data_IF_112111164168
#
_entry.id   IF_112111164168
#
_cell.length_a   1.000
_cell.length_b   1.000
_cell.length_c   1.000
_cell.angle_alpha   90.00
_cell.angle_beta   90.00
_cell.angle_gamma   90.00
#
_symmetry.space_group_name_H-M   'P 1'
#
loop_
_entity.id
_entity.type
_entity.pdbx_description
1 polymer ?
#
# COMPACT_ATOMS: atom_id res chain seq x y z
N UNK A 1 3.00 -10.22 -38.58
CA UNK A 1 2.70 -10.67 -36.84
C UNK A 1 4.00 -11.00 -36.32
N UNK A 2 5.21 -9.77 -37.06
CA UNK A 2 6.38 -9.81 -36.40
C UNK A 2 7.41 -8.96 -35.09
N UNK A 3 6.29 -7.90 -35.17
CA UNK A 3 6.52 -6.87 -34.17
C UNK A 3 6.48 -5.94 -32.63
N UNK A 4 5.01 -7.38 -32.13
CA UNK A 4 4.91 -7.11 -31.46
C UNK A 4 5.75 -7.67 -30.01
N UNK A 5 6.45 -9.10 -30.49
CA UNK A 5 7.58 -9.61 -29.75
C UNK A 5 8.96 -8.69 -29.47
N UNK A 6 8.61 -8.12 -30.63
CA UNK A 6 10.40 -7.61 -29.94
C UNK A 6 10.38 -6.54 -29.25
N UNK A 7 9.24 -5.47 -29.11
CA UNK A 7 9.55 -5.01 -28.50
C UNK A 7 8.80 -4.74 -26.81
N UNK A 8 8.72 -6.32 -26.20
CA UNK A 8 8.01 -6.76 -25.01
C UNK A 8 9.49 -7.45 -24.70
N UNK A 9 10.27 -7.84 -25.80
CA UNK A 9 11.64 -8.45 -25.46
C UNK A 9 12.71 -7.47 -25.11
N UNK A 10 12.55 -6.32 -25.90
CA UNK A 10 13.41 -4.80 -25.58
C UNK A 10 13.06 -4.03 -24.52
N UNK A 11 11.59 -3.99 -24.10
CA UNK A 11 11.16 -3.30 -22.64
C UNK A 11 11.70 -4.75 -21.59
N UNK A 12 11.68 -5.63 -21.40
CA UNK A 12 11.92 -6.35 -20.13
C UNK A 12 13.56 -6.46 -20.19
N UNK A 13 14.34 -6.55 -21.42
CA UNK A 13 15.58 -6.54 -21.54
C UNK A 13 15.85 -5.30 -20.71
N UNK A 14 15.40 -4.03 -21.13
CA UNK A 14 15.76 -2.51 -20.24
C UNK A 14 15.59 -3.15 -19.06
N UNK A 15 13.89 -3.12 -18.81
CA UNK A 15 13.95 -3.56 -17.30
C UNK A 15 14.97 -4.23 -16.56
N UNK A 16 15.35 -4.92 -17.18
CA UNK A 16 16.20 -6.24 -16.54
C UNK A 16 17.70 -5.94 -16.61
N UNK A 17 17.95 -4.90 -17.70
CA UNK A 17 19.34 -4.29 -17.35
C UNK A 17 19.24 -3.28 -16.62
N UNK A 18 18.28 -2.44 -16.08
CA UNK A 18 18.16 -1.17 -15.27
C UNK A 18 18.32 -2.08 -13.42
N UNK A 19 18.02 -3.74 -13.66
CA UNK A 19 17.16 -4.64 -12.21
C UNK A 19 19.14 -5.01 -12.32
N UNK A 20 19.91 -4.91 -12.98
CA UNK A 20 21.30 -5.64 -12.62
C UNK A 20 22.48 -4.67 -12.04
N UNK A 21 22.01 -3.76 -12.02
CA UNK A 21 22.73 -2.37 -11.36
C UNK A 21 22.88 -3.11 -9.99
N UNK A 22 24.10 -3.78 -9.73
CA UNK A 22 24.11 -4.96 -8.17
C UNK A 22 24.42 -3.66 -7.32
N UNK A 23 24.54 -2.95 -7.44
CA UNK A 23 24.83 -1.38 -6.49
C UNK A 23 23.85 -0.91 -5.97
N UNK A 24 22.92 -1.24 -6.76
CA UNK A 24 21.36 -0.95 -6.20
C UNK A 24 20.72 -1.84 -4.73
N UNK A 25 21.07 -3.04 -5.13
CA UNK A 25 20.98 -4.27 -4.30
C UNK A 25 21.29 -4.19 -3.36
N UNK A 26 22.24 -3.73 -3.24
CA UNK A 26 23.37 -3.53 -2.01
C UNK A 26 22.71 -2.12 -1.20
N UNK A 27 21.99 -1.28 -1.59
CA UNK A 27 21.88 -0.03 -0.32
C UNK A 27 20.24 -0.62 -0.10
N UNK A 28 19.83 -1.16 -0.30
CA UNK A 28 18.74 -1.65 0.12
C UNK A 28 18.90 -2.53 1.58
N UNK A 29 19.31 -1.91 2.82
CA UNK A 29 18.99 -2.58 4.18
C UNK A 29 18.57 -3.07 4.77
N UNK A 30 17.24 -3.38 4.02
CA UNK A 30 16.25 -4.33 5.06
C UNK A 30 16.27 -5.63 3.87
N UNK A 31 16.96 -6.06 2.80
CA UNK A 31 16.07 -7.17 1.98
C UNK A 31 17.12 -8.23 2.64
N UNK A 32 16.84 -9.42 3.84
CA UNK A 32 17.03 -10.65 3.81
C UNK A 32 16.02 -11.42 2.69
N UNK A 33 16.33 -11.88 1.30
CA UNK A 33 15.36 -12.69 1.03
C UNK A 33 15.02 -14.24 1.48
N UNK A 34 14.03 -14.44 2.11
CA UNK A 34 13.82 -15.47 2.31
C UNK A 34 13.78 -16.65 1.63
N UNK A 35 14.57 -17.78 2.10
CA UNK A 35 15.06 -18.99 1.36
C UNK A 35 13.92 -19.61 0.58
N UNK A 36 12.73 -19.08 0.65
CA UNK A 36 11.52 -19.13 -0.32
C UNK A 36 11.13 -18.78 -1.19
N UNK A 37 11.76 -17.37 -1.33
CA UNK A 37 11.86 -16.66 -2.35
C UNK A 37 12.91 -17.21 -3.80
N UNK A 38 13.78 -18.02 -3.14
CA UNK A 38 14.83 -18.13 -4.28
C UNK A 38 14.52 -19.89 -4.85
N UNK A 39 13.66 -20.72 -4.13
CA UNK A 39 12.89 -21.81 -4.48
C UNK A 39 12.08 -21.65 -5.57
N UNK A 40 11.63 -20.73 -5.60
CA UNK A 40 10.28 -20.38 -6.64
C UNK A 40 11.01 -20.09 -8.15
N UNK A 41 12.03 -20.04 -8.26
CA UNK A 41 12.60 -19.04 -9.59
C UNK A 41 13.35 -20.83 -10.06
N UNK A 42 13.31 -21.89 -9.60
CA UNK A 42 13.72 -23.34 -10.50
C UNK A 42 12.79 -24.15 -10.95
N UNK A 43 11.88 -23.68 -10.30
CA UNK A 43 9.89 -24.87 -10.65
C UNK A 43 8.82 -23.97 -11.35
N UNK A 44 9.55 -22.72 -12.39
CA UNK A 44 9.37 -21.62 -13.09
C UNK A 44 9.32 -22.00 -14.39
N UNK A 45 10.60 -22.54 -14.62
CA UNK A 45 11.42 -22.98 -16.22
C UNK A 45 10.26 -23.89 -16.76
N UNK A 46 9.67 -24.27 -16.15
CA UNK A 46 8.61 -25.71 -16.92
C UNK A 46 7.00 -25.63 -17.14
N UNK A 47 6.44 -24.35 -16.73
CA UNK A 47 5.10 -24.18 -16.93
C UNK A 47 4.58 -22.42 -17.46
N UNK A 48 4.34 -22.92 -18.88
CA UNK A 48 3.40 -22.00 -19.46
C UNK A 48 2.71 -20.53 -18.62
N UNK A 49 3.25 -19.31 -19.65
CA UNK A 49 2.62 -18.49 -20.58
C UNK A 49 2.10 -17.16 -19.39
N UNK A 50 1.75 -16.05 -20.27
CA UNK A 50 2.32 -14.47 -20.11
C UNK A 50 1.31 -13.95 -18.67
N UNK A 51 0.45 -14.68 -18.46
CA UNK A 51 -0.63 -14.46 -17.17
C UNK A 51 0.68 -15.03 -15.66
N UNK A 52 1.89 -15.17 -15.99
CA UNK A 52 2.69 -15.24 -15.02
C UNK A 52 3.94 -14.52 -15.23
N UNK A 53 4.24 -14.47 -16.18
CA UNK A 53 4.92 -12.86 -16.53
C UNK A 53 4.63 -11.66 -16.03
N UNK A 54 3.52 -11.49 -16.06
CA UNK A 54 3.00 -10.15 -15.11
C UNK A 54 2.71 -10.37 -13.21
N UNK A 55 2.51 -11.49 -12.75
CA UNK A 55 2.55 -11.59 -11.95
C UNK A 55 3.86 -11.55 -11.07
N UNK A 56 4.98 -12.19 -11.66
CA UNK A 56 6.43 -12.09 -11.34
C UNK A 56 6.99 -10.89 -11.09
N UNK A 57 6.72 -9.88 -12.44
CA UNK A 57 7.10 -7.97 -11.74
C UNK A 57 6.52 -7.46 -11.71
N UNK A 58 5.41 -7.61 -10.87
CA UNK A 58 4.66 -7.27 -9.86
C UNK A 58 5.26 -7.74 -8.43
N UNK A 59 5.29 -8.92 -7.97
CA UNK A 59 5.79 -9.73 -6.85
C UNK A 59 7.46 -8.79 -7.34
N UNK A 60 8.14 -8.64 -7.82
CA UNK A 60 9.50 -8.26 -7.67
C UNK A 60 9.42 -6.80 -7.81
N UNK A 61 8.16 -6.14 -7.68
CA UNK A 61 8.32 -4.65 -7.92
C UNK A 61 8.00 -4.10 -6.42
N UNK A 62 6.73 -5.15 -5.79
CA UNK A 62 6.70 -5.21 -4.65
C UNK A 62 7.55 -4.79 -3.52
N UNK A 63 8.66 -6.30 -3.65
CA UNK A 63 10.03 -6.58 -2.96
C UNK A 63 11.22 -5.85 -2.82
N UNK A 64 10.96 -5.09 -4.07
CA UNK A 64 11.98 -3.67 -4.63
C UNK A 64 11.96 -2.27 -3.71
N UNK A 65 10.54 -2.16 -3.37
CA UNK A 65 9.93 -0.62 -3.18
C UNK A 65 9.06 -0.85 -1.56
N UNK A 66 8.61 -2.00 -1.50
CA UNK A 66 7.94 -1.92 -0.44
C UNK A 66 8.52 -3.05 0.71
N UNK A 67 8.73 -2.51 1.86
CA UNK A 67 9.48 -3.43 3.21
C UNK A 67 7.67 -3.07 4.50
N UNK A 68 8.18 -4.28 5.45
CA UNK A 68 7.49 -4.03 6.10
C UNK A 68 7.40 -2.88 6.94
N UNK A 69 6.66 -2.28 7.60
CA UNK A 69 6.74 -0.81 8.55
C UNK A 69 7.54 -1.57 9.95
N UNK A 70 8.04 -0.66 10.67
CA UNK A 70 8.72 -1.30 11.62
C UNK A 70 8.73 -0.21 12.84
N UNK A 71 8.69 -0.20 13.89
CA UNK A 71 8.74 1.06 14.70
C UNK A 71 10.15 1.94 14.70
N UNK A 72 10.90 1.79 14.07
CA UNK A 72 11.51 2.58 13.72
C UNK A 72 11.44 3.68 12.90
N UNK A 73 10.26 3.32 11.83
CA UNK A 73 9.84 4.05 10.50
C UNK A 73 8.76 5.32 11.09
N UNK A 74 8.67 4.90 12.33
CA UNK A 74 7.13 5.90 13.29
C UNK A 74 7.64 7.64 13.13
N UNK A 75 9.12 8.25 12.97
CA UNK A 75 9.46 9.81 12.93
C UNK A 75 8.88 9.95 11.07
N UNK A 76 9.06 9.03 10.54
CA UNK A 76 9.13 9.29 8.86
C UNK A 76 7.07 9.14 8.93
N UNK A 77 6.62 8.15 9.43
CA UNK A 77 5.09 7.83 9.46
C UNK A 77 4.84 8.46 9.95
N UNK A 78 4.93 9.73 10.90
CA UNK A 78 4.02 10.61 11.69
C UNK A 78 4.64 12.23 10.78
N UNK A 79 5.70 12.24 10.35
CA UNK A 79 6.06 13.24 9.80
C UNK A 79 5.00 13.63 8.37
N UNK A 80 4.92 12.44 7.76
CA UNK A 80 3.50 11.97 6.42
C UNK A 80 2.14 12.30 7.07
N UNK A 81 2.04 11.56 8.55
CA UNK A 81 0.66 11.96 8.21
C UNK A 81 0.16 13.16 9.20
N UNK A 82 1.14 14.09 9.79
CA UNK A 82 1.11 15.32 10.54
C UNK A 82 0.70 16.24 9.18
N UNK A 83 1.01 15.98 8.36
CA UNK A 83 0.94 16.93 7.18
C UNK A 83 -0.61 17.21 6.56
N UNK A 84 -1.29 15.69 6.67
CA UNK A 84 -2.41 15.92 6.43
C UNK A 84 -3.70 16.51 7.66
N UNK A 85 -3.17 15.50 9.15
CA UNK A 85 -3.73 16.61 10.37
C UNK A 85 -3.67 17.51 10.30
N UNK A 86 -2.65 18.28 9.89
CA UNK A 86 -2.66 20.22 9.86
C UNK A 86 -3.48 20.55 8.85
N UNK A 87 -3.09 20.34 7.48
CA UNK A 87 -3.41 21.19 6.54
C UNK A 87 -4.82 20.76 5.21
N UNK A 88 -5.40 19.16 5.76
CA UNK A 88 -5.95 18.65 5.30
C UNK A 88 -7.17 18.22 5.95
N UNK A 89 -8.53 17.92 5.32
CA UNK A 89 -9.84 17.40 5.69
C UNK A 89 -9.45 15.54 5.72
N UNK A 90 -8.13 15.30 4.90
CA UNK A 90 -8.64 13.72 4.53
C UNK A 90 -8.30 12.64 5.78
N UNK A 91 -7.80 13.25 7.25
CA UNK A 91 -8.44 12.49 7.96
C UNK A 91 -8.58 13.58 9.40
N UNK A 92 -9.57 12.78 10.07
CA UNK A 92 -10.20 13.16 11.53
C UNK A 92 -9.43 13.78 12.48
N UNK A 93 -8.12 13.43 12.89
CA UNK A 93 -7.84 13.95 13.74
C UNK A 93 -7.11 15.69 13.36
N UNK A 94 -6.91 15.78 14.46
CA UNK A 94 -7.23 17.93 14.85
C UNK A 94 -5.73 18.06 15.21
N UNK A 95 -5.14 17.63 16.04
CA UNK A 95 -3.84 17.66 16.59
C UNK A 95 -2.45 16.37 16.02
N UNK A 96 -1.61 17.31 15.55
CA UNK A 96 -0.48 16.19 15.53
C UNK A 96 -0.15 14.96 16.37
N UNK A 97 -0.35 14.11 15.61
CA UNK A 97 0.59 12.99 16.52
C UNK A 97 1.78 12.80 16.75
N UNK A 98 2.19 13.20 18.30
CA UNK A 98 3.38 12.66 18.48
C UNK A 98 4.59 11.04 18.11
N UNK A 99 5.45 11.39 17.77
CA UNK A 99 6.36 10.09 17.36
C UNK A 99 6.29 9.40 17.87
N UNK A 100 5.97 8.74 19.69
CA UNK A 100 5.92 8.13 20.38
C UNK A 100 4.89 7.21 20.34
N UNK A 101 4.04 8.71 20.00
CA UNK A 101 2.64 7.42 19.97
C UNK A 101 2.16 6.83 18.67
N UNK A 102 3.21 7.52 17.46
CA UNK A 102 2.81 6.43 16.44
C UNK A 102 3.52 5.80 16.51
N UNK A 103 4.58 5.62 16.74
CA UNK A 103 5.91 4.17 17.28
C UNK A 103 4.52 2.89 17.66
N UNK A 104 3.90 3.38 19.01
CA UNK A 104 2.79 2.82 19.70
C UNK A 104 1.64 2.20 18.59
N UNK A 105 1.29 3.02 17.92
CA UNK A 105 0.30 2.51 17.08
C UNK A 105 1.11 1.83 15.99
N UNK A 106 2.15 1.89 15.28
CA UNK A 106 3.16 0.71 14.30
C UNK A 106 2.98 -0.13 14.86
N UNK A 107 3.65 -0.41 16.56
CA UNK A 107 3.95 -1.61 17.27
C UNK A 107 2.58 -2.51 16.84
N UNK A 108 1.12 -1.79 17.53
CA UNK A 108 -0.06 -2.77 17.80
C UNK A 108 -0.51 -3.18 16.57
N UNK A 109 -0.13 -2.36 15.51
CA UNK A 109 -1.20 -2.91 14.05
C UNK A 109 -0.19 -3.83 13.51
N UNK A 110 1.21 -3.95 13.17
CA UNK A 110 2.32 -4.31 12.65
C UNK A 110 2.82 -5.79 13.01
N UNK A 111 2.04 -6.03 14.52
CA UNK A 111 2.38 -7.31 15.09
C UNK A 111 1.11 -8.01 14.80
N UNK A 112 -0.11 -7.50 14.24
CA UNK A 112 -1.31 -8.67 14.12
C UNK A 112 -1.76 -8.22 12.37
N UNK A 113 -1.64 -7.36 11.61
CA UNK A 113 -2.27 -6.75 10.39
C UNK A 113 -1.03 -6.27 9.31
N UNK A 114 -0.87 -6.41 8.53
CA UNK A 114 -0.44 -6.28 7.09
C UNK A 114 -0.26 -4.31 7.51
N UNK A 115 1.24 -4.38 7.86
CA UNK A 115 1.66 -2.72 7.13
C UNK A 115 3.20 -2.55 6.63
N UNK A 116 2.77 -2.09 5.76
CA UNK A 116 3.79 -1.18 4.24
C UNK A 116 4.29 -0.20 4.29
N UNK A 117 5.60 0.24 3.97
CA UNK A 117 5.87 1.16 3.86
C UNK A 117 6.55 1.24 1.89
N UNK A 118 6.23 2.55 1.61
CA UNK A 118 6.91 2.16 0.33
C UNK A 118 8.49 3.71 0.31
N UNK A 119 9.64 2.81 0.25
CA UNK A 119 10.98 3.53 0.30
C UNK A 119 11.73 3.45 -0.71
N UNK A 120 12.11 4.85 -1.31
CA UNK A 120 13.02 5.15 -2.46
C UNK A 120 14.69 5.82 -1.94
N UNK A 121 15.50 5.55 -2.02
CA UNK A 121 16.89 5.63 -1.36
C UNK A 121 17.09 6.28 -0.09
N UNK A 122 16.52 5.27 0.65
CA UNK A 122 16.67 5.19 2.23
C UNK A 122 15.27 5.98 2.87
N UNK A 123 14.37 6.60 1.52
CA UNK A 123 13.87 7.36 2.36
C UNK A 123 12.51 7.01 2.40
N UNK A 124 11.69 6.79 3.47
CA UNK A 124 9.85 6.43 3.01
C UNK A 124 9.25 7.62 2.41
N UNK A 125 8.24 7.34 1.37
CA UNK A 125 7.55 8.10 0.90
C UNK A 125 5.96 8.11 0.66
N UNK A 126 5.72 6.77 1.92
CA UNK A 126 4.05 6.96 2.00
C UNK A 126 4.20 5.36 2.63
N UNK A 127 2.93 5.10 3.29
CA UNK A 127 2.78 3.87 4.15
C UNK A 127 1.45 3.11 3.67
N UNK A 128 0.45 2.22 3.91
CA UNK A 128 -0.56 1.50 3.76
C UNK A 128 -0.42 0.86 5.53
N UNK A 129 -1.39 0.49 5.32
CA UNK A 129 -2.05 -0.58 6.38
C UNK A 129 -2.83 -1.20 6.75
N UNK A 130 -3.85 -2.05 7.05
CA UNK A 130 -5.01 -2.69 7.38
C UNK A 130 -5.07 -2.53 9.26
N UNK A 131 -6.43 -2.83 9.58
CA UNK A 131 -6.75 -3.41 10.81
C UNK A 131 -8.31 -3.76 10.75
N UNK A 132 -8.79 -4.49 12.36
CA UNK A 132 -9.92 -4.78 12.38
C UNK A 132 -11.17 -3.36 11.87
N UNK A 133 -11.94 -3.38 11.08
CA UNK A 133 -13.18 -2.64 10.86
C UNK A 133 -13.99 -2.21 11.86
N UNK A 134 -14.17 -3.35 12.91
CA UNK A 134 -14.98 -3.02 13.85
C UNK A 134 -14.57 -4.26 15.12
N UNK A 135 -14.64 -4.29 16.46
CA UNK A 135 -13.80 -5.15 17.18
C UNK A 135 -14.77 -6.56 17.35
N UNK A 136 -15.96 -6.34 17.57
CA UNK A 136 -17.02 -7.73 17.53
C UNK A 136 -16.44 -8.95 16.56
N UNK A 137 -16.17 -10.14 17.38
CA UNK A 137 -15.58 -11.48 16.47
C UNK A 137 -16.44 -11.76 15.25
N UNK A 138 -17.43 -10.93 14.79
CA UNK A 138 -18.56 -11.63 13.40
C UNK A 138 -18.17 -10.65 12.50
N UNK A 139 -16.52 -9.83 12.41
CA UNK A 139 -16.32 -8.70 11.85
C UNK A 139 -14.31 -8.97 11.29
N UNK A 140 -14.19 -10.17 12.14
CA UNK A 140 -12.62 -10.52 12.16
C UNK A 140 -12.03 -10.86 11.04
N UNK A 141 -12.64 -11.32 9.44
CA UNK A 141 -12.23 -11.28 8.50
C UNK A 141 -12.97 -10.08 7.61
N UNK A 142 -12.99 -8.93 7.79
CA UNK A 142 -13.10 -7.99 7.66
C UNK A 142 -12.15 -7.09 8.19
N UNK A 143 -11.49 -5.68 7.45
CA UNK A 143 -10.42 -4.97 7.89
C UNK A 143 -10.36 -3.82 6.90
N UNK A 144 -10.30 -2.55 7.75
CA UNK A 144 -10.14 -1.02 7.40
C UNK A 144 -8.64 -0.67 6.36
N UNK A 145 -8.98 0.16 5.39
CA UNK A 145 -7.66 -0.12 4.81
C UNK A 145 -7.08 1.76 4.83
N UNK A 146 -5.68 1.59 5.06
CA UNK A 146 -5.02 3.04 5.40
C UNK A 146 -4.32 3.25 4.32
N UNK A 147 -3.70 4.23 3.76
CA UNK A 147 -2.74 4.64 2.77
C UNK A 147 -2.77 6.31 2.77
N UNK A 148 -1.32 6.44 2.95
CA UNK A 148 -1.06 8.00 2.72
C UNK A 148 0.60 7.85 2.36
N UNK A 149 0.65 9.05 1.54
CA UNK A 149 1.69 9.56 1.11
C UNK A 149 1.99 11.04 1.15
N UNK A 150 4.20 10.93 0.87
CA UNK A 150 3.94 12.54 1.06
C UNK A 150 3.41 13.37 -0.23
N UNK A 151 3.24 14.17 -0.19
CA UNK A 151 2.65 15.24 -1.52
C UNK A 151 3.15 15.10 -2.73
N UNK A 152 4.16 15.09 -2.23
CA UNK A 152 5.03 15.19 -3.46
C UNK A 152 5.57 13.87 -4.18
N UNK A 153 5.30 12.82 -3.68
CA UNK A 153 5.09 11.66 -4.35
C UNK A 153 3.58 10.92 -4.65
N UNK A 154 2.54 11.95 -4.57
CA UNK A 154 0.88 11.90 -5.28
C UNK A 154 1.62 11.13 -6.57
N UNK A 155 0.14 10.94 -7.18
CA UNK A 155 -0.15 10.76 -8.33
C UNK A 155 1.16 10.05 -9.51
N UNK A 156 1.92 9.14 -8.90
CA UNK A 156 2.99 8.56 -9.73
C UNK A 156 3.07 7.36 -9.75
N UNK A 157 2.00 6.64 -9.17
CA UNK A 157 1.10 5.26 -8.76
C UNK A 157 1.66 4.55 -7.64
N UNK A 158 2.23 5.34 -6.78
CA UNK A 158 2.96 4.60 -5.47
C UNK A 158 1.40 4.06 -4.42
N UNK A 159 0.95 4.67 -4.22
CA UNK A 159 -0.34 4.50 -3.71
C UNK A 159 -1.39 3.51 -4.00
N UNK A 160 -1.56 3.20 -5.63
CA UNK A 160 -1.63 2.10 -6.24
C UNK A 160 -0.77 0.42 -5.83
N UNK A 161 0.58 1.10 -5.90
CA UNK A 161 1.49 -0.38 -5.69
C UNK A 161 1.05 -0.36 -4.28
N UNK A 162 1.03 0.26 -3.22
CA UNK A 162 1.31 -0.17 -2.14
C UNK A 162 -0.20 -0.53 -1.27
N UNK A 163 -1.74 -0.07 -2.11
CA UNK A 163 -2.59 -1.05 -2.06
C UNK A 163 -2.54 -2.27 -2.43
N UNK A 164 -2.45 -2.00 -4.01
CA UNK A 164 -2.35 -3.56 -4.45
C UNK A 164 -1.38 -5.10 -4.06
N UNK A 165 -0.57 -4.15 -2.79
CA UNK A 165 0.57 -5.40 -1.92
C UNK A 165 -0.32 -5.75 -0.94
N UNK A 166 -1.23 -4.26 -0.47
CA UNK A 166 -1.63 -4.61 0.97
C UNK A 166 -3.20 -5.57 0.71
N UNK A 167 -3.44 -5.46 -0.59
CA UNK A 167 -4.89 -6.19 -1.07
C UNK A 167 -3.91 -7.50 -1.26
N UNK A 168 -3.14 -8.07 -1.49
CA UNK A 168 -2.65 -9.04 -2.13
C UNK A 168 -2.19 -10.31 -0.73
N UNK A 169 -1.79 -9.33 0.54
CA UNK A 169 -1.78 -9.57 1.33
C UNK A 169 -3.09 -10.22 2.24
N UNK A 170 -3.26 -9.21 2.44
CA UNK A 170 -4.93 -9.64 2.72
C UNK A 170 -5.98 -10.89 2.59
N UNK A 171 -5.77 -11.17 1.33
CA UNK A 171 -5.57 -12.10 0.78
C UNK A 171 -5.30 -13.46 0.80
N UNK A 172 -4.55 -13.18 0.83
CA UNK A 172 -3.45 -14.58 1.19
C UNK A 172 -3.56 -15.26 2.88
N UNK A 173 -3.76 -13.57 3.77
CA UNK A 173 -3.61 -14.31 5.00
C UNK A 173 -5.47 -14.84 5.67
N UNK A 174 -6.47 -14.68 4.04
CA UNK A 174 -7.73 -15.31 4.28
C UNK A 174 -9.27 -13.94 4.74
N UNK A 175 -8.38 -12.71 4.81
CA UNK A 175 -9.59 -12.55 5.19
C UNK A 175 -10.56 -12.34 3.76
N UNK A 176 -11.59 -11.71 4.12
CA UNK A 176 -12.90 -11.76 3.14
C UNK A 176 -13.45 -10.20 2.55
N UNK A 177 -13.17 -9.53 3.26
CA UNK A 177 -13.38 -7.93 3.15
C UNK A 177 -12.86 -6.87 3.47
N UNK A 178 -12.56 -5.78 2.20
CA UNK A 178 -12.24 -4.15 3.07
C UNK A 178 -12.58 -3.20 2.83
N UNK A 179 -12.50 -2.37 3.59
CA UNK A 179 -13.13 -1.31 4.04
C UNK A 179 -12.57 0.10 3.59
N UNK A 180 -12.79 0.80 2.89
CA UNK A 180 -11.73 2.73 2.79
C UNK A 180 -12.84 3.33 3.30
N UNK A 181 -12.53 4.17 4.59
CA UNK A 181 -13.35 5.27 4.83
C UNK A 181 -12.45 6.76 4.34
N UNK A 182 -13.52 7.28 3.19
CA UNK A 182 -12.51 7.93 2.60
C UNK A 182 -13.44 9.55 2.71
N UNK A 183 -13.04 10.50 2.94
CA UNK A 183 -13.92 11.79 2.86
C UNK A 183 -14.30 12.36 1.63
N UNK A 184 -15.36 12.59 1.31
CA UNK A 184 -16.10 12.72 0.19
C UNK A 184 -15.82 13.61 -0.94
N UNK A 185 -14.78 15.06 -0.31
CA UNK A 185 -14.13 15.78 -1.22
C UNK A 185 -12.87 14.82 -1.51
N UNK A 186 -12.06 13.96 -0.96
CA UNK A 186 -10.89 13.31 -1.48
C UNK A 186 -11.28 12.58 -2.77
N UNK A 187 -11.19 12.96 -3.51
CA UNK A 187 -11.57 12.56 -5.44
C UNK A 187 -10.10 11.61 -5.71
N UNK A 188 -8.94 12.08 -5.35
CA UNK A 188 -7.94 11.33 -5.90
C UNK A 188 -7.72 9.65 -4.81
N UNK A 189 -8.21 9.83 -3.47
CA UNK A 189 -8.15 8.38 -3.27
C UNK A 189 -9.88 7.96 -3.61
N UNK A 190 -10.54 7.96 -3.49
CA UNK A 190 -11.89 7.89 -4.08
C UNK A 190 -11.52 6.96 -5.78
N UNK A 191 -10.79 7.73 -6.50
CA UNK A 191 -10.63 7.31 -7.94
C UNK A 191 -9.52 6.32 -7.97
N UNK A 192 -8.56 6.15 -6.81
CA UNK A 192 -7.66 5.14 -6.61
C UNK A 192 -8.40 3.77 -6.67
N UNK A 193 -9.16 3.87 -5.13
CA UNK A 193 -9.78 2.99 -4.59
C UNK A 193 -10.77 2.34 -6.11
N UNK A 194 -11.33 2.76 -6.44
CA UNK A 194 -12.27 2.33 -7.54
C UNK A 194 -11.44 1.92 -8.60
N UNK A 195 -10.74 2.27 -9.15
CA UNK A 195 -9.75 1.38 -9.78
C UNK A 195 -8.64 0.23 -9.24
N UNK A 196 -8.94 -0.05 -8.13
CA UNK A 196 -8.53 -1.67 -7.56
C UNK A 196 -10.06 -2.37 -7.41
N UNK A 197 -11.17 -1.95 -7.69
CA UNK A 197 -12.28 -2.96 -7.53
C UNK A 197 -12.80 -2.31 -6.65
N UNK A 198 -12.70 -1.71 -5.35
CA UNK A 198 -13.26 -0.99 -4.78
C UNK A 198 -14.88 -0.61 -4.81
N UNK A 199 -15.83 -0.73 -4.75
CA UNK A 199 -17.09 -0.32 -4.69
C UNK A 199 -17.77 0.92 -3.66
N UNK A 200 -18.68 1.95 -3.66
CA UNK A 200 -18.98 2.27 -2.71
C UNK A 200 -20.55 1.62 -2.37
N UNK A 201 -20.33 1.98 -1.03
CA UNK A 201 -21.52 1.37 -0.22
C UNK A 201 -22.05 1.52 0.66
N UNK A 202 -21.22 3.08 1.05
CA UNK A 202 -22.78 4.18 2.08
C UNK A 202 -21.70 5.78 1.63
N UNK A 203 -22.49 6.83 2.02
CA UNK A 203 -22.08 7.89 2.08
C UNK A 203 -22.55 8.45 3.43
N UNK A 204 -22.35 9.20 4.29
CA UNK A 204 -22.78 9.81 5.63
C UNK A 204 -22.34 11.41 5.32
N UNK A 205 -23.97 11.96 5.44
CA UNK A 205 -23.66 13.71 5.44
C UNK A 205 -23.03 14.43 6.86
N UNK A 206 -22.50 15.08 6.60
CA UNK A 206 -22.04 16.35 7.50
C UNK A 206 -21.85 15.53 9.06
N UNK A 207 -21.09 14.25 9.46
CA UNK A 207 -20.81 13.49 10.14
C UNK A 207 -19.50 13.52 10.89
N UNK A 208 -18.34 14.55 10.05
CA UNK A 208 -17.08 15.02 10.77
C UNK A 208 -17.30 16.73 10.70
N UNK A 209 -16.80 17.21 11.35
CA UNK A 209 -16.33 18.51 11.98
C UNK A 209 -14.61 18.64 11.80
N UNK A 210 -14.42 19.32 10.94
CA UNK A 210 -12.80 19.85 10.59
C UNK A 210 -12.24 21.21 10.02
N UNK A 211 -11.56 22.16 11.02
CA UNK A 211 -11.48 23.44 10.40
C UNK A 211 -12.57 24.06 10.02
N UNK A 212 -13.79 23.81 10.99
CA UNK A 212 -14.64 24.51 10.74
C UNK A 212 -15.71 24.33 9.80
N UNK A 213 -15.72 23.19 9.00
CA UNK A 213 -16.23 22.48 7.99
C UNK A 213 -16.95 21.42 8.20
N UNK A 214 -18.51 21.45 7.96
CA UNK A 214 -18.72 19.87 7.81
C UNK A 214 -18.47 19.10 6.51
N UNK A 215 -17.92 17.50 7.08
CA UNK A 215 -17.50 16.63 6.48
C UNK A 215 -18.44 15.55 6.08
N UNK A 216 -18.63 15.53 4.90
CA UNK A 216 -19.52 13.88 4.47
C UNK A 216 -18.20 12.68 4.57
N UNK A 217 -18.44 11.32 4.39
CA UNK A 217 -17.45 10.38 4.53
C UNK A 217 -18.27 9.26 3.40
N UNK A 218 -17.51 8.76 2.58
CA UNK A 218 -17.99 7.73 1.75
C UNK A 218 -17.14 6.48 2.32
N UNK A 219 -17.98 4.92 2.60
CA UNK A 219 -17.07 4.07 2.74
C UNK A 219 -17.13 3.30 1.07
N UNK A 220 -16.27 2.58 1.08
CA UNK A 220 -15.59 2.33 -0.09
C UNK A 220 -15.09 0.48 0.06
N UNK A 221 -15.99 -0.37 -0.29
CA UNK A 221 -15.98 -1.99 -0.13
C UNK A 221 -15.23 -2.68 -0.83
N UNK A 222 -14.12 -3.38 -0.88
CA UNK A 222 -13.59 -4.55 -1.67
C UNK A 222 -13.74 -5.94 -1.34
N UNK A 223 -14.71 -6.74 -1.99
CA UNK A 223 -14.89 -8.27 -1.53
C UNK A 223 -13.72 -8.92 -1.95
N UNK A 224 -12.62 -9.59 -1.29
CA UNK A 224 -11.21 -10.05 -1.87
C UNK A 224 -11.62 -11.22 -2.36
#
# INVERSE_FOLDING_TARGET
>A
MENKECTILCMVSRFLAALVDLRFILSCRRLQPSAQCMLSIDQWSRTSELNAGVSVVRLLTYSLFSAVCAPDDAERVASIYNRYVSKTTITFETEPVPVEVMRGRIDSVSSAFPYFVYEYDGVVLGYCYAHLWKEREAYSKTLETTVYLTPESCHKGIGNLLMCRLIDECRSRGYHALIACITADNYPSLRMHGSLGFRQVSRFHEVGLKFGRRLDIIDLELVL
#
